data_IF_001732477262
#
_entry.id   IF_001732477262
#
_cell.length_a   1.000
_cell.length_b   1.000
_cell.length_c   1.000
_cell.angle_alpha   90.00
_cell.angle_beta   90.00
_cell.angle_gamma   90.00
#
_symmetry.space_group_name_H-M   'P 1'
#
loop_
_entity.id
_entity.type
_entity.pdbx_description
1 polymer ?
#
# COMPACT_ATOMS: atom_id res chain seq x y z
N UNK A 1 -6.91 -21.30 -18.80
CA UNK A 1 -7.24 -19.76 -18.33
C UNK A 1 -7.53 -19.74 -16.87
N UNK A 2 -6.76 -19.30 -15.67
CA UNK A 2 -6.91 -19.63 -14.37
C UNK A 2 -6.78 -17.92 -13.79
N UNK A 3 -7.19 -18.19 -12.34
CA UNK A 3 -7.30 -16.57 -11.82
C UNK A 3 -6.22 -17.14 -10.88
N UNK A 4 -4.99 -16.46 -10.75
CA UNK A 4 -4.06 -16.64 -10.06
C UNK A 4 -4.05 -14.91 -9.26
N UNK A 5 -4.20 -15.33 -7.28
CA UNK A 5 -4.46 -14.24 -6.68
C UNK A 5 -3.05 -14.10 -5.44
N UNK A 6 -2.42 -12.72 -5.44
CA UNK A 6 -1.27 -12.71 -4.74
C UNK A 6 -1.73 -11.52 -3.91
N UNK A 7 -1.02 -11.78 -2.74
CA UNK A 7 -1.51 -10.63 -1.40
C UNK A 7 0.05 -9.77 -2.00
N UNK A 8 -0.07 -8.53 -1.16
CA UNK A 8 1.24 -7.94 -1.48
C UNK A 8 2.05 -7.86 -0.46
N UNK A 9 1.58 -7.43 0.29
CA UNK A 9 2.56 -6.89 1.63
C UNK A 9 3.25 -8.46 1.88
N UNK A 10 4.64 -8.26 2.19
CA UNK A 10 5.35 -9.39 2.42
C UNK A 10 5.31 -10.83 1.92
N UNK A 11 4.81 -10.66 0.40
CA UNK A 11 4.84 -12.05 -0.58
C UNK A 11 5.17 -11.32 -1.82
N UNK A 12 4.94 -10.15 -2.22
CA UNK A 12 5.25 -9.56 -4.00
C UNK A 12 6.73 -8.76 -3.44
N UNK A 13 6.27 -8.38 -2.18
CA UNK A 13 7.40 -7.26 -1.85
C UNK A 13 8.18 -7.03 0.12
N UNK A 14 8.91 -7.09 -0.21
CA UNK A 14 10.04 -7.09 1.18
C UNK A 14 9.25 -5.81 2.34
N UNK A 15 8.14 -6.29 2.82
CA UNK A 15 8.01 -4.94 4.18
C UNK A 15 6.12 -5.51 3.73
N UNK A 16 5.89 -3.92 4.53
CA UNK A 16 4.27 -3.56 4.65
C UNK A 16 4.48 -2.57 3.79
N UNK A 17 3.64 -2.01 2.59
CA UNK A 17 3.97 -0.98 2.48
C UNK A 17 2.74 0.70 3.04
N UNK A 18 2.30 0.04 3.78
CA UNK A 18 1.37 0.84 4.65
C UNK A 18 2.29 1.82 5.43
N UNK A 19 3.34 1.06 6.05
CA UNK A 19 4.17 1.40 7.84
C UNK A 19 5.29 1.90 6.58
N UNK A 20 5.66 1.85 5.35
CA UNK A 20 6.95 2.48 4.66
C UNK A 20 6.20 3.86 4.26
N UNK A 21 5.00 3.76 3.98
CA UNK A 21 4.67 4.97 3.38
C UNK A 21 4.03 5.99 4.62
N UNK A 22 3.88 6.04 5.58
CA UNK A 22 3.49 6.13 7.35
C UNK A 22 4.98 6.93 7.71
N UNK A 23 6.39 6.61 7.19
CA UNK A 23 7.70 6.57 7.32
C UNK A 23 7.93 7.97 6.10
N UNK A 24 7.50 7.71 5.16
CA UNK A 24 7.60 8.48 4.25
C UNK A 24 6.52 9.81 4.61
N UNK A 25 5.80 9.56 4.98
CA UNK A 25 4.73 11.01 5.64
C UNK A 25 5.74 11.45 6.47
N UNK A 26 6.33 11.19 7.61
CA UNK A 26 7.76 11.82 8.52
C UNK A 26 8.26 12.71 7.84
N UNK A 27 8.75 11.84 6.89
CA UNK A 27 9.97 12.71 5.97
C UNK A 27 9.49 13.82 5.37
N UNK A 28 8.39 14.04 4.64
CA UNK A 28 7.61 15.29 4.41
C UNK A 28 7.12 16.26 4.87
N UNK A 29 7.59 15.32 6.85
CA UNK A 29 7.23 16.77 7.73
C UNK A 29 5.64 16.73 8.35
N UNK A 30 4.70 15.65 7.65
CA UNK A 30 3.38 16.00 7.50
C UNK A 30 2.37 15.22 9.05
N UNK A 31 3.24 14.49 10.19
CA UNK A 31 3.46 14.47 11.10
C UNK A 31 4.58 14.67 12.16
N UNK A 32 4.37 14.19 13.56
CA UNK A 32 5.53 14.11 14.43
C UNK A 32 6.18 12.73 13.64
N UNK A 33 7.32 12.58 13.38
CA UNK A 33 7.57 11.35 13.46
C UNK A 33 7.90 9.90 14.04
N UNK A 34 8.51 10.89 15.14
CA UNK A 34 8.67 9.27 16.59
C UNK A 34 6.83 9.18 17.01
N UNK A 35 6.53 10.37 17.50
CA UNK A 35 5.53 9.63 17.66
C UNK A 35 4.08 9.23 16.66
N UNK A 36 4.19 9.41 15.71
CA UNK A 36 2.94 8.82 14.76
C UNK A 36 3.53 7.48 14.36
N UNK A 37 4.94 7.25 14.27
CA UNK A 37 5.66 5.88 14.12
C UNK A 37 5.19 4.84 15.24
N UNK A 38 5.50 5.42 16.23
CA UNK A 38 5.44 4.94 17.81
C UNK A 38 3.62 4.67 17.91
N UNK A 39 3.23 5.70 17.21
CA UNK A 39 1.37 5.00 17.68
C UNK A 39 0.66 3.81 16.58
N UNK A 40 2.02 3.65 15.52
CA UNK A 40 0.97 2.98 14.27
C UNK A 40 1.75 2.12 14.45
N UNK A 41 2.71 1.47 15.36
CA UNK A 41 3.10 0.53 15.87
C UNK A 41 2.57 -0.10 17.02
N UNK A 42 1.93 0.99 17.47
CA UNK A 42 0.38 0.25 18.91
C UNK A 42 -0.44 -0.50 18.07
N UNK A 43 -0.67 0.62 16.90
CA UNK A 43 -2.33 0.21 16.91
C UNK A 43 -2.17 -0.87 15.90
N UNK A 44 -0.98 -1.29 15.08
CA UNK A 44 -1.19 -2.75 14.25
C UNK A 44 -0.78 -3.81 15.36
N UNK A 45 -0.05 -3.51 16.50
CA UNK A 45 -0.10 -4.54 17.34
C UNK A 45 -1.41 -4.64 17.79
N UNK A 46 -2.43 -3.89 17.99
CA UNK A 46 -3.69 -4.13 18.80
C UNK A 46 -4.51 -5.05 17.43
N UNK A 47 -4.25 -4.47 15.98
CA UNK A 47 -5.00 -4.79 15.44
C UNK A 47 -4.83 -6.36 14.82
N UNK A 48 -3.51 -6.84 15.16
CA UNK A 48 -3.06 -8.02 15.21
C UNK A 48 -3.49 -9.36 16.04
N UNK A 49 -3.68 -8.42 17.19
CA UNK A 49 -4.44 -9.17 18.44
C UNK A 49 -5.53 -9.56 18.51
N UNK A 50 -6.91 -8.56 17.28
CA UNK A 50 -8.03 -8.24 17.05
C UNK A 50 -8.49 -7.72 18.43
N UNK A 51 -8.00 -6.47 19.01
CA UNK A 51 -8.70 -5.39 19.75
C UNK A 51 -8.65 -4.03 19.23
N UNK A 52 -8.52 -4.01 18.31
CA UNK A 52 -9.03 -2.79 17.19
C UNK A 52 -9.69 -3.16 15.82
N UNK A 53 -10.46 -2.23 15.40
CA UNK A 53 -11.29 -2.36 14.15
C UNK A 53 -10.17 -2.21 13.10
N UNK A 54 -10.48 -2.42 11.62
CA UNK A 54 -9.68 -1.93 10.72
C UNK A 54 -9.82 -0.90 10.45
N UNK A 55 -11.48 -0.29 10.23
CA UNK A 55 -11.88 1.27 10.80
C UNK A 55 -11.23 2.19 10.35
N UNK A 56 -10.68 2.24 12.29
CA UNK A 56 -9.79 2.53 13.40
C UNK A 56 -8.55 2.99 12.71
N UNK A 57 -7.89 1.93 12.38
CA UNK A 57 -6.40 2.25 12.50
C UNK A 57 -6.14 2.31 10.75
N UNK A 58 -7.13 2.25 9.71
CA UNK A 58 -7.53 3.32 8.72
C UNK A 58 -7.53 4.43 9.24
N UNK A 59 -8.39 5.00 9.98
CA UNK A 59 -8.50 6.59 9.92
C UNK A 59 -7.20 7.23 10.41
N UNK A 60 -6.81 6.64 11.61
CA UNK A 60 -5.48 6.40 12.57
C UNK A 60 -4.30 7.06 10.88
N UNK A 61 -4.29 5.95 10.00
CA UNK A 61 -3.29 5.69 9.71
C UNK A 61 -3.36 7.26 8.04
N UNK A 62 -4.69 7.45 7.80
CA UNK A 62 -5.10 8.44 6.95
C UNK A 62 -5.65 9.86 6.94
N UNK A 63 -4.85 9.72 8.38
CA UNK A 63 -5.29 11.35 8.70
C UNK A 63 -4.46 12.29 8.57
N UNK A 64 -3.07 11.65 8.64
CA UNK A 64 -1.51 12.70 7.99
C UNK A 64 -2.63 13.66 6.39
N UNK A 65 -2.92 12.81 5.63
CA UNK A 65 -3.19 13.09 4.27
C UNK A 65 -4.53 13.85 4.27
N UNK A 66 -5.66 13.99 5.10
CA UNK A 66 -6.59 14.87 5.37
C UNK A 66 -6.71 16.12 4.97
N UNK A 67 -7.12 16.61 4.42
CA UNK A 67 -7.15 18.57 3.44
C UNK A 67 -6.16 18.40 2.44
N UNK A 68 -5.50 17.53 1.64
CA UNK A 68 -4.51 17.38 0.91
C UNK A 68 -5.47 16.69 -0.17
N UNK A 69 -4.98 16.96 -1.50
CA UNK A 69 -5.89 16.61 -2.52
C UNK A 69 -5.47 15.22 -3.09
N UNK A 70 -6.17 14.69 -3.70
CA UNK A 70 -5.81 13.08 -4.24
C UNK A 70 -4.77 13.15 -5.80
N UNK A 71 -4.92 14.81 -5.86
CA UNK A 71 -3.71 14.44 -7.29
C UNK A 71 -2.34 15.05 -6.51
N UNK A 72 -2.24 15.81 -5.10
CA UNK A 72 -0.94 15.73 -4.48
C UNK A 72 -0.12 14.53 -3.80
N UNK A 73 -1.01 13.75 -3.49
CA UNK A 73 -1.28 12.22 -2.77
C UNK A 73 -0.08 11.54 -4.42
N UNK A 74 -0.87 11.46 -5.13
CA UNK A 74 -0.65 10.71 -6.26
C UNK A 74 0.67 11.35 -6.83
N UNK A 75 1.05 12.53 -6.68
CA UNK A 75 2.46 13.10 -6.71
C UNK A 75 3.20 12.44 -6.59
N UNK A 76 3.35 12.39 -4.79
CA UNK A 76 4.23 12.11 -3.96
C UNK A 76 4.14 10.58 -4.22
N UNK A 77 3.42 9.84 -4.36
CA UNK A 77 3.71 8.16 -3.97
C UNK A 77 3.98 7.63 -5.41
N UNK A 78 3.74 8.33 -6.88
CA UNK A 78 4.45 7.84 -7.65
C UNK A 78 6.13 7.60 -7.10
N UNK A 79 6.73 8.88 -7.12
CA UNK A 79 8.60 8.72 -7.07
C UNK A 79 8.34 7.81 -5.67
N UNK A 80 7.96 8.04 -4.75
CA UNK A 80 8.14 7.01 -3.70
C UNK A 80 8.03 5.00 -3.81
N UNK A 81 7.19 5.08 -4.66
CA UNK A 81 6.99 3.72 -5.11
C UNK A 81 8.39 3.52 -5.80
N UNK A 82 8.92 3.89 -6.83
CA UNK A 82 9.96 4.28 -7.48
C UNK A 82 11.31 4.01 -6.83
N UNK A 83 10.86 4.76 -5.71
CA UNK A 83 12.75 4.66 -5.08
C UNK A 83 12.31 3.76 -3.72
N UNK A 84 11.62 3.37 -3.19
CA UNK A 84 11.61 2.65 -1.76
C UNK A 84 10.48 1.32 -2.17
N UNK A 85 9.91 1.45 -3.20
CA UNK A 85 9.38 -0.02 -3.31
C UNK A 85 9.88 -1.11 -4.15
N UNK A 86 10.13 -0.14 -5.23
CA UNK A 86 10.39 -0.99 -6.48
C UNK A 86 12.11 -2.15 -6.13
N UNK A 87 12.86 -1.26 -4.77
CA UNK A 87 13.73 -1.88 -4.45
C UNK A 87 13.70 -3.64 -3.74
N UNK A 88 12.45 -3.24 -3.03
CA UNK A 88 12.26 -4.36 -2.16
C UNK A 88 11.06 -5.65 -2.99
N UNK A 89 10.57 -5.25 -4.24
CA UNK A 89 9.96 -6.42 -4.77
C UNK A 89 10.86 -7.53 -5.04
N UNK A 90 9.82 -8.39 -4.48
CA UNK A 90 11.24 -9.85 -4.74
C UNK A 90 10.79 -10.39 -6.27
N UNK A 91 12.54 -10.79 -6.99
CA UNK A 91 12.32 -10.81 -8.21
C UNK A 91 12.01 -12.15 -8.57
N UNK A 92 11.65 -13.55 -7.60
CA UNK A 92 10.46 -14.51 -7.66
C UNK A 92 8.92 -13.48 -7.96
N UNK A 93 8.73 -12.89 -7.36
CA UNK A 93 7.29 -12.35 -7.69
C UNK A 93 7.42 -12.11 -8.91
N UNK A 94 8.57 -11.29 -9.46
CA UNK A 94 7.92 -11.04 -10.91
C UNK A 94 7.72 -12.08 -12.07
N UNK A 95 8.84 -13.02 -11.87
CA UNK A 95 8.95 -14.23 -12.41
C UNK A 95 7.54 -15.18 -12.53
N UNK A 96 6.65 -14.59 -11.02
CA UNK A 96 5.63 -16.00 -10.82
C UNK A 96 4.55 -15.21 -11.73
N UNK A 97 4.31 -13.56 -11.31
CA UNK A 97 3.63 -12.92 -12.22
C UNK A 97 3.58 -13.52 -13.99
N UNK A 98 4.92 -13.03 -14.47
CA UNK A 98 4.93 -13.30 -16.00
C UNK A 98 4.63 -14.73 -16.55
N UNK A 99 5.22 -15.52 -15.15
CA UNK A 99 4.61 -17.01 -15.86
C UNK A 99 3.49 -17.06 -16.02
N UNK A 100 2.40 -16.66 -15.10
CA UNK A 100 1.02 -17.14 -15.24
C UNK A 100 0.48 -16.00 -16.28
N UNK A 101 0.73 -14.89 -16.35
CA UNK A 101 0.49 -14.35 -17.65
C UNK A 101 0.60 -14.79 -18.80
N UNK A 102 1.97 -15.47 -19.02
CA UNK A 102 2.48 -16.06 -20.24
C UNK A 102 1.40 -17.55 -20.32
N UNK A 103 0.87 -17.92 -19.25
CA UNK A 103 -0.02 -19.34 -19.56
C UNK A 103 -1.61 -18.45 -19.79
N UNK A 104 -1.67 -17.68 -19.98
CA UNK A 104 -3.11 -16.80 -20.33
C UNK A 104 -3.85 -16.44 -18.86
N UNK A 105 -3.20 -16.50 -17.70
CA UNK A 105 -3.99 -16.37 -16.52
C UNK A 105 -4.29 -14.73 -16.04
N UNK A 106 -5.41 -14.62 -15.71
CA UNK A 106 -5.52 -13.47 -14.98
C UNK A 106 -4.92 -13.20 -13.74
N UNK A 107 -4.25 -12.11 -13.54
CA UNK A 107 -3.81 -11.80 -12.13
C UNK A 107 -4.22 -10.71 -11.37
N UNK A 108 -4.62 -11.14 -9.96
CA UNK A 108 -4.95 -10.32 -8.80
C UNK A 108 -3.92 -9.88 -7.84
N UNK A 109 -4.14 -8.51 -7.43
CA UNK A 109 -3.43 -8.20 -6.53
C UNK A 109 -4.55 -8.14 -5.65
N UNK A 110 -4.49 -8.82 -4.24
CA UNK A 110 -5.40 -8.36 -3.07
C UNK A 110 -4.41 -7.69 -2.05
N UNK A 111 -4.69 -7.09 -1.07
CA UNK A 111 -3.72 -6.21 -0.10
C UNK A 111 -5.04 -5.69 1.08
N UNK A 112 -4.76 -5.57 1.83
CA UNK A 112 -5.47 -4.60 3.46
C UNK A 112 -5.02 -2.76 3.21
N UNK A 113 -4.29 -2.70 2.59
CA UNK A 113 -3.87 -1.53 2.40
C UNK A 113 -4.81 -0.80 1.28
N UNK A 114 -4.11 0.59 1.16
CA UNK A 114 -5.74 1.95 0.62
C UNK A 114 -4.58 1.82 -1.10
N UNK A 115 -5.81 1.83 -1.72
CA UNK A 115 -6.03 1.55 -3.00
C UNK A 115 -4.75 3.10 -3.71
N UNK A 116 -4.33 3.81 -2.96
CA UNK A 116 -3.55 4.79 -3.24
C UNK A 116 -2.11 4.96 -3.16
N UNK A 117 -1.84 3.26 -2.60
CA UNK A 117 -0.36 2.72 -2.32
C UNK A 117 -0.69 1.27 -3.30
N UNK A 118 -1.76 0.90 -3.31
CA UNK A 118 -1.76 -0.53 -3.69
C UNK A 118 -1.96 -0.11 -5.66
N UNK A 119 -2.45 0.63 -6.14
CA UNK A 119 -2.90 0.89 -7.46
C UNK A 119 -1.39 1.16 -8.52
N UNK A 120 -0.61 1.98 -7.55
CA UNK A 120 0.46 2.61 -7.78
C UNK A 120 1.81 1.28 -7.88
N UNK A 121 1.56 0.64 -6.90
CA UNK A 121 2.56 -0.60 -6.84
C UNK A 121 2.15 -1.63 -7.46
N UNK A 122 0.89 -1.87 -7.78
CA UNK A 122 0.31 -2.87 -8.94
C UNK A 122 0.49 -2.57 -10.15
N UNK A 123 0.92 -1.53 -10.63
CA UNK A 123 0.88 -0.87 -12.12
C UNK A 123 2.43 -1.00 -12.18
N UNK A 124 3.26 -0.79 -10.99
CA UNK A 124 4.47 -0.72 -11.34
C UNK A 124 5.19 -2.70 -11.65
N UNK A 125 4.28 -3.47 -10.90
CA UNK A 125 4.21 -4.18 -11.32
C UNK A 125 3.89 -5.16 -12.39
N UNK A 126 3.16 -4.47 -13.05
CA UNK A 126 2.46 -5.27 -14.19
C UNK A 126 0.94 -5.53 -14.12
N UNK A 127 0.58 -5.35 -13.12
CA UNK A 127 -0.80 -5.99 -12.93
C UNK A 127 -1.99 -5.14 -12.61
N UNK A 128 -2.72 -5.02 -13.81
CA UNK A 128 -4.08 -4.19 -14.05
C UNK A 128 -5.08 -4.50 -12.79
N UNK A 129 -5.58 -5.80 -12.12
CA UNK A 129 -6.06 -5.73 -11.25
C UNK A 129 -5.93 -5.80 -10.06
N UNK A 130 -6.57 -5.00 -9.27
CA UNK A 130 -6.35 -5.37 -7.66
C UNK A 130 -7.56 -5.07 -6.92
N UNK A 131 -7.53 -5.77 -5.83
CA UNK A 131 -8.81 -5.70 -4.51
C UNK A 131 -8.10 -4.98 -3.11
N UNK A 132 -8.06 -3.42 -2.98
CA UNK A 132 -7.56 -3.00 -1.72
C UNK A 132 -8.75 -1.96 -0.98
N UNK A 133 -8.35 -1.79 -0.10
CA UNK A 133 -9.32 -0.43 0.57
C UNK A 133 -9.23 0.96 -0.38
N UNK A 134 -10.58 0.76 -0.26
CA UNK A 134 -10.97 1.94 -0.92
C UNK A 134 -10.78 3.79 -0.17
N UNK A 135 -10.53 4.59 -0.83
CA UNK A 135 -10.41 6.09 0.51
C UNK A 135 -11.83 6.30 0.07
N UNK A 136 -12.46 7.33 0.57
CA UNK A 136 -13.33 8.47 0.33
C UNK A 136 -12.54 9.80 0.10
N UNK A 137 -12.68 9.90 -0.85
CA UNK A 137 -12.68 11.19 -1.50
C UNK A 137 -13.89 12.59 -1.36
N UNK A 138 -14.14 13.42 -0.83
CA UNK A 138 -14.76 14.73 -1.15
C UNK A 138 -14.06 15.78 -1.48
N UNK A 139 -14.76 16.31 -2.64
CA UNK A 139 -14.26 17.13 -3.12
C UNK A 139 -12.67 17.34 -3.60
N UNK A 140 -12.39 16.38 -4.22
CA UNK A 140 -10.55 15.83 -4.28
C UNK A 140 -10.14 15.74 -3.22
N UNK A 141 -10.60 15.45 -2.23
CA UNK A 141 -9.77 15.85 -0.45
C UNK A 141 -9.59 14.21 -0.03
#
# INVERSE_FOLDING_TARGET
MALAIFDLDETLIHGDCASLWSEQMARLGWVDGKAFLRRDHELMEAYGKGHLQMEDYMAFSLEPMAGRTLEEVEHLVEPWVEDVIEPIIYGDACRCIAEHRKQGDRVLIISASGTHLVGPIAARLGVDEYLAIELEAVNGV
#
